data_IF_769439828208
#
_entry.id   IF_769439828208
#
_cell.length_a   1.000
_cell.length_b   1.000
_cell.length_c   1.000
_cell.angle_alpha   90.00
_cell.angle_beta   90.00
_cell.angle_gamma   90.00
#
_symmetry.space_group_name_H-M   'P 1'
#
loop_
_entity.id
_entity.type
_entity.pdbx_description
1 polymer ?
#
# COMPACT_ATOMS: atom_id res chain seq x y z
N UNK A 1 41.76 5.74 35.75
CA UNK A 1 40.97 4.94 35.20
C UNK A 1 39.47 5.82 35.06
N UNK A 2 39.63 6.27 34.02
CA UNK A 2 38.20 7.53 33.74
C UNK A 2 36.90 6.45 33.27
N UNK A 3 36.05 5.93 33.82
CA UNK A 3 34.88 5.53 33.40
C UNK A 3 34.23 6.32 32.74
N UNK A 4 33.88 6.49 31.15
CA UNK A 4 33.23 7.55 30.31
C UNK A 4 31.64 6.73 30.09
N UNK A 5 31.05 7.59 30.84
CA UNK A 5 29.36 6.53 30.45
C UNK A 5 29.11 6.95 29.20
N UNK A 6 29.37 6.51 28.15
CA UNK A 6 27.82 6.67 27.11
C UNK A 6 26.47 6.90 27.08
N UNK A 7 26.01 7.88 27.09
CA UNK A 7 24.40 8.06 27.56
C UNK A 7 24.55 7.35 25.89
N UNK A 8 23.39 6.50 25.69
CA UNK A 8 22.64 6.08 24.40
C UNK A 8 21.62 6.45 24.52
N UNK A 9 21.56 8.21 23.58
CA UNK A 9 20.20 8.67 23.29
C UNK A 9 19.48 7.45 22.68
N UNK A 10 18.47 6.93 22.75
CA UNK A 10 17.45 6.47 22.05
C UNK A 10 16.49 7.37 21.49
N UNK A 11 16.85 7.75 20.40
CA UNK A 11 16.05 8.08 19.21
C UNK A 11 14.45 7.28 19.30
N UNK A 12 13.59 7.81 20.21
CA UNK A 12 12.09 7.26 19.64
C UNK A 12 11.49 7.81 18.42
N UNK A 13 11.84 6.61 17.44
CA UNK A 13 10.84 7.16 16.08
C UNK A 13 9.54 7.60 16.59
N UNK A 14 9.04 8.69 16.87
CA UNK A 14 7.93 8.83 16.31
C UNK A 14 6.64 8.12 15.00
N UNK A 15 6.02 7.44 16.07
CA UNK A 15 5.19 6.33 14.36
C UNK A 15 4.39 7.66 13.39
N UNK A 16 4.10 7.70 12.47
CA UNK A 16 3.92 9.18 11.60
C UNK A 16 2.14 8.77 12.27
N UNK A 17 1.52 9.90 12.50
CA UNK A 17 0.08 9.78 12.77
C UNK A 17 -0.48 9.56 11.40
N UNK A 18 -1.96 8.69 11.82
CA UNK A 18 -3.14 8.56 10.53
C UNK A 18 -2.98 10.71 10.38
N UNK A 19 -3.27 10.76 8.98
CA UNK A 19 -3.56 12.27 8.72
C UNK A 19 -5.24 12.58 8.80
N UNK A 20 -5.35 13.79 8.98
CA UNK A 20 -7.08 14.23 9.35
C UNK A 20 -7.65 14.07 8.44
N UNK A 21 -8.74 13.69 8.20
CA UNK A 21 -9.44 13.23 7.52
C UNK A 21 -10.18 13.99 6.38
N UNK A 22 -9.77 15.32 6.51
CA UNK A 22 -9.99 16.64 5.34
C UNK A 22 -8.66 15.93 4.59
N UNK A 23 -7.54 15.90 5.34
CA UNK A 23 -6.38 15.53 3.85
C UNK A 23 -6.71 14.47 3.04
N UNK A 24 -7.60 14.26 2.28
CA UNK A 24 -8.29 12.84 1.52
C UNK A 24 -7.10 11.95 0.61
N UNK A 25 -6.41 12.73 0.10
CA UNK A 25 -5.27 12.32 -0.90
C UNK A 25 -4.17 11.93 -0.17
N UNK A 26 -3.76 12.51 0.95
CA UNK A 26 -2.72 11.94 2.20
C UNK A 26 -3.64 10.91 2.75
N UNK A 27 -4.45 10.78 2.89
CA UNK A 27 -4.96 9.53 3.72
C UNK A 27 -4.89 8.27 3.40
N UNK A 28 -5.04 8.21 1.88
CA UNK A 28 -5.02 7.22 0.58
C UNK A 28 -3.76 6.87 0.53
N UNK A 29 -2.33 7.72 0.52
CA UNK A 29 -0.88 7.51 0.31
C UNK A 29 -0.68 6.89 1.64
N UNK A 30 -0.75 7.32 2.88
CA UNK A 30 -1.01 7.39 4.01
C UNK A 30 -0.88 5.27 4.16
N UNK A 31 -2.34 5.47 4.48
CA UNK A 31 -2.81 4.13 4.67
C UNK A 31 -1.93 2.67 3.53
N UNK A 32 -1.97 3.57 2.00
CA UNK A 32 -1.14 2.51 0.79
C UNK A 32 0.18 2.24 1.32
N UNK A 33 0.54 3.21 2.21
CA UNK A 33 1.67 3.01 2.05
C UNK A 33 2.67 2.33 3.65
N UNK A 34 1.25 1.82 4.33
CA UNK A 34 1.41 1.81 5.55
C UNK A 34 0.70 0.09 5.71
N UNK A 35 0.26 -0.45 4.54
CA UNK A 35 -0.25 -1.57 4.34
C UNK A 35 0.93 -2.50 3.33
N UNK A 36 1.00 -3.63 3.87
CA UNK A 36 2.28 -4.58 3.34
C UNK A 36 1.69 -5.62 2.39
N UNK A 37 0.06 -5.86 2.34
CA UNK A 37 -0.39 -6.31 1.48
C UNK A 37 -2.01 -5.82 0.67
N UNK A 38 -2.51 -6.42 -0.36
CA UNK A 38 -3.85 -5.91 -0.68
C UNK A 38 -4.59 -6.88 -0.70
N UNK A 39 -6.36 -6.65 -0.77
CA UNK A 39 -7.02 -7.80 -1.71
C UNK A 39 -7.60 -7.36 -2.77
N UNK A 40 -6.95 -7.87 -3.79
CA UNK A 40 -7.10 -7.89 -5.23
C UNK A 40 -8.32 -8.58 -6.14
N UNK A 41 -9.15 -7.63 -6.20
CA UNK A 41 -10.20 -8.32 -7.39
C UNK A 41 -10.16 -8.26 -9.32
N UNK A 42 -10.28 -9.21 -9.27
CA UNK A 42 -9.99 -9.58 -11.17
C UNK A 42 -11.56 -10.09 -11.36
N UNK A 43 -11.50 -10.58 -12.85
CA UNK A 43 -12.62 -11.27 -13.38
C UNK A 43 -12.12 -12.79 -13.44
N UNK A 44 -13.13 -13.63 -13.31
CA UNK A 44 -12.37 -14.89 -12.68
C UNK A 44 -12.28 -15.31 -14.64
N UNK A 45 -11.37 -16.06 -14.99
CA UNK A 45 -11.08 -16.45 -16.26
C UNK A 45 -11.53 -18.52 -16.32
N UNK A 46 -11.55 -18.69 -15.06
CA UNK A 46 -11.50 -19.55 -14.86
C UNK A 46 -13.10 -20.53 -14.30
N UNK A 47 -12.97 -21.81 -15.05
CA UNK A 47 -14.41 -22.77 -14.17
C UNK A 47 -14.87 -23.05 -12.87
N UNK A 48 -15.46 -23.07 -11.88
CA UNK A 48 -16.74 -22.86 -12.82
C UNK A 48 -17.58 -21.47 -12.51
N UNK A 49 -16.61 -20.37 -12.04
CA UNK A 49 -16.68 -19.08 -11.63
C UNK A 49 -16.51 -17.89 -12.96
N UNK A 50 -16.16 -18.64 -13.63
CA UNK A 50 -15.93 -17.67 -15.20
C UNK A 50 -16.92 -16.17 -15.43
N UNK A 51 -16.03 -15.49 -15.48
CA UNK A 51 -16.82 -14.20 -15.42
C UNK A 51 -17.11 -13.51 -14.23
N UNK A 52 -17.24 -14.12 -12.82
CA UNK A 52 -17.34 -13.35 -11.66
C UNK A 52 -16.39 -12.64 -10.91
N UNK A 53 -16.60 -11.96 -10.12
CA UNK A 53 -15.47 -11.23 -9.56
C UNK A 53 -14.76 -12.17 -8.70
N UNK A 54 -13.67 -12.08 -9.02
CA UNK A 54 -12.49 -13.08 -8.15
C UNK A 54 -11.34 -12.37 -6.97
N UNK A 55 -11.89 -12.39 -5.82
CA UNK A 55 -10.64 -11.62 -4.97
C UNK A 55 -9.39 -12.46 -4.07
N UNK A 56 -8.64 -11.78 -4.05
CA UNK A 56 -7.22 -12.71 -3.51
C UNK A 56 -6.43 -11.56 -3.16
N UNK A 57 -5.59 -12.23 -1.96
CA UNK A 57 -4.68 -11.65 -1.22
C UNK A 57 -3.07 -11.39 -2.21
N UNK A 58 -2.24 -10.01 -1.94
CA UNK A 58 -1.29 -10.13 -2.90
C UNK A 58 -0.37 -9.08 -1.80
N UNK A 59 0.97 -9.26 -1.49
CA UNK A 59 1.90 -8.77 -1.13
C UNK A 59 1.93 -7.67 -2.35
N UNK A 60 2.07 -6.39 -1.34
CA UNK A 60 2.48 -5.02 -2.14
C UNK A 60 3.37 -3.92 -1.75
N UNK A 61 4.23 -3.07 -1.89
CA UNK A 61 4.98 -2.27 -1.75
C UNK A 61 4.85 -1.19 -2.47
N UNK A 62 4.63 0.17 -2.11
CA UNK A 62 4.55 1.50 -2.63
C UNK A 62 5.99 2.35 -2.58
N UNK A 63 6.98 1.84 -1.68
CA UNK A 63 8.65 2.21 -1.72
C UNK A 63 9.08 1.41 -0.26
N UNK A 64 10.39 2.11 -0.10
CA UNK A 64 10.75 1.70 1.25
C UNK A 64 10.49 2.50 2.08
N UNK A 65 10.90 2.30 3.89
CA UNK A 65 10.31 2.85 4.53
C UNK A 65 10.82 4.32 4.84
N UNK A 66 9.62 4.91 4.32
CA UNK A 66 9.26 6.21 5.21
C UNK A 66 9.79 7.10 3.51
N UNK A 67 9.53 6.45 2.30
CA UNK A 67 9.70 6.69 1.23
C UNK A 67 8.68 5.92 0.05
N UNK A 68 7.10 5.95 0.79
CA UNK A 68 6.35 5.94 -0.38
C UNK A 68 5.65 6.54 -1.28
N UNK A 69 6.04 6.25 -2.37
CA UNK A 69 5.71 6.93 -3.84
C UNK A 69 4.32 7.18 -3.91
N UNK A 70 3.02 5.91 -3.60
CA UNK A 70 2.08 5.86 -3.88
C UNK A 70 1.98 4.58 -5.13
N UNK A 71 2.49 3.97 -5.66
CA UNK A 71 2.51 2.95 -6.70
C UNK A 71 2.38 1.76 -6.24
N UNK A 72 1.63 0.98 -6.02
CA UNK A 72 1.47 -0.27 -5.78
C UNK A 72 2.39 -1.36 -7.28
N UNK A 73 3.67 -1.96 -5.90
CA UNK A 73 4.15 -2.41 -6.90
C UNK A 73 3.65 -3.86 -6.12
N UNK A 74 4.06 -4.88 -7.13
CA UNK A 74 3.69 -6.25 -6.80
C UNK A 74 4.63 -7.62 -7.46
N UNK A 75 4.80 -8.45 -6.85
CA UNK A 75 6.07 -9.72 -7.27
C UNK A 75 5.01 -11.04 -8.02
N UNK A 76 5.12 -10.98 -8.72
CA UNK A 76 3.84 -11.95 -9.37
C UNK A 76 4.49 -13.28 -10.38
N UNK A 77 4.01 -14.16 -10.22
CA UNK A 77 4.46 -15.36 -11.38
C UNK A 77 2.72 -15.50 -12.16
N UNK A 78 3.51 -16.39 -13.64
CA UNK A 78 2.13 -16.54 -14.32
C UNK A 78 1.18 -17.85 -13.86
N UNK A 79 1.68 -18.72 -12.90
CA UNK A 79 1.06 -19.51 -12.08
C UNK A 79 -0.04 -19.16 -11.39
N UNK A 80 0.36 -18.06 -10.85
CA UNK A 80 -0.93 -17.32 -10.04
C UNK A 80 -2.19 -17.07 -10.82
N UNK A 81 -3.62 -17.83 -10.32
CA UNK A 81 -4.88 -17.85 -10.76
C UNK A 81 -5.04 -16.38 -11.01
N UNK A 82 -5.05 -15.35 -9.96
CA UNK A 82 -5.43 -14.15 -10.86
C UNK A 82 -4.45 -13.37 -11.77
N UNK A 83 -3.18 -13.87 -11.85
CA UNK A 83 -2.26 -13.32 -13.09
C UNK A 83 -2.63 -13.94 -14.32
N UNK A 84 -3.38 -15.04 -14.31
CA UNK A 84 -4.46 -15.82 -15.19
C UNK A 84 -5.03 -15.13 -15.67
N UNK A 85 -5.67 -14.87 -14.72
CA UNK A 85 -6.62 -13.65 -15.24
C UNK A 85 -6.55 -12.38 -15.76
N UNK A 86 -5.58 -11.76 -15.18
CA UNK A 86 -5.05 -10.35 -15.61
C UNK A 86 -4.73 -10.84 -16.67
N UNK A 87 -3.86 -11.78 -17.61
CA UNK A 87 -3.18 -12.05 -18.71
C UNK A 87 -4.85 -11.82 -19.67
N UNK A 88 -5.79 -12.16 -19.28
CA UNK A 88 -7.32 -12.12 -19.90
C UNK A 88 -7.62 -10.53 -20.18
N UNK A 89 -7.99 -9.85 -19.09
CA UNK A 89 -8.54 -8.31 -18.44
C UNK A 89 -7.68 -8.41 -17.53
N UNK A 90 -6.55 -6.77 -17.88
CA UNK A 90 -5.25 -6.88 -16.66
C UNK A 90 -6.10 -5.47 -15.70
N UNK A 91 -7.44 -5.00 -16.09
CA UNK A 91 -8.32 -4.08 -15.43
C UNK A 91 -8.49 -5.18 -13.56
N UNK A 92 -8.64 -4.51 -12.65
CA UNK A 92 -8.48 -4.80 -11.24
C UNK A 92 -8.40 -4.38 -10.59
N UNK A 93 -8.84 -3.99 -8.71
CA UNK A 93 -9.14 -3.20 -8.10
C UNK A 93 -8.35 -3.37 -6.70
N UNK A 94 -7.55 -2.57 -6.10
CA UNK A 94 -6.93 -3.05 -5.05
C UNK A 94 -7.54 -2.51 -3.63
N UNK A 95 -8.12 -3.54 -2.57
CA UNK A 95 -8.41 -2.57 -1.51
C UNK A 95 -7.53 -2.66 -0.29
N UNK A 96 -7.02 -2.13 0.55
CA UNK A 96 -5.89 -2.08 1.98
C UNK A 96 -7.24 -1.20 2.93
N UNK A 97 -6.31 -1.44 3.88
CA UNK A 97 -7.45 -1.24 5.10
C UNK A 97 -6.19 -0.73 6.18
N UNK A 98 -6.98 0.12 7.25
CA UNK A 98 -5.56 0.27 7.99
C UNK A 98 -6.15 -0.65 9.45
N UNK A 99 -6.90 -1.52 9.27
CA UNK A 99 -7.54 -3.08 9.78
C UNK A 99 -6.06 -4.15 9.85
N UNK A 100 -5.27 -3.96 8.75
CA UNK A 100 -4.37 -4.78 8.41
C UNK A 100 -3.20 -4.64 9.61
N UNK A 101 -3.15 -2.75 9.90
CA UNK A 101 -2.24 -2.46 11.36
C UNK A 101 -2.88 -2.76 12.23
N UNK A 102 -2.14 -2.28 13.17
CA UNK A 102 -3.02 -2.22 14.72
C UNK A 102 -3.73 -1.29 15.16
N UNK A 103 -3.97 -0.16 14.20
CA UNK A 103 -4.88 0.90 14.34
C UNK A 103 -5.87 0.93 14.60
N UNK A 104 -7.03 -0.03 14.19
CA UNK A 104 -8.16 -0.01 13.96
C UNK A 104 -8.36 -0.89 15.23
N UNK A 105 -7.88 -1.32 15.70
CA UNK A 105 -7.78 -2.36 16.82
C UNK A 105 -7.34 -1.63 18.23
N UNK A 106 -6.46 -1.16 18.21
CA UNK A 106 -5.99 0.10 19.41
C UNK A 106 -6.68 0.83 19.81
N UNK A 107 -7.99 1.24 18.97
CA UNK A 107 -8.98 2.43 18.79
C UNK A 107 -10.16 1.97 18.94
N UNK A 108 -10.47 0.37 19.06
CA UNK A 108 -11.59 0.15 18.88
C UNK A 108 -12.54 0.33 17.68
N UNK A 109 -11.80 0.59 16.50
CA UNK A 109 -13.29 0.27 15.73
C UNK A 109 -13.30 -0.54 14.70
N UNK A 110 -14.34 -0.96 14.86
CA UNK A 110 -14.44 -1.99 13.73
C UNK A 110 -14.32 -1.75 12.52
N UNK A 111 -13.37 -2.74 11.75
CA UNK A 111 -13.20 -2.96 10.17
C UNK A 111 -13.64 -2.44 9.72
N UNK A 112 -15.07 -2.63 9.38
CA UNK A 112 -15.93 -1.63 8.27
C UNK A 112 -16.31 -0.67 8.43
N UNK A 113 -16.39 0.14 10.35
CA UNK A 113 -16.10 1.39 10.14
C UNK A 113 -15.17 2.52 9.65
N UNK A 114 -15.98 3.86 8.99
CA UNK A 114 -15.29 4.72 8.19
C UNK A 114 -14.29 4.88 9.00
N UNK A 115 -13.86 5.17 10.51
CA UNK A 115 -12.78 4.97 10.94
C UNK A 115 -11.45 4.58 11.20
N UNK A 116 -11.76 3.53 10.72
CA UNK A 116 -11.04 2.33 9.74
C UNK A 116 -10.77 2.54 8.58
N UNK A 117 -9.79 3.32 8.36
CA UNK A 117 -9.55 4.02 6.95
C UNK A 117 -9.63 2.61 6.16
N UNK A 118 -9.94 2.87 4.79
CA UNK A 118 -9.88 2.00 4.01
C UNK A 118 -9.88 2.79 2.27
N UNK A 119 -9.32 2.21 1.55
CA UNK A 119 -8.93 2.80 0.51
C UNK A 119 -8.75 1.62 -0.79
N UNK A 120 -10.14 1.89 -1.80
CA UNK A 120 -9.90 1.27 -2.89
C UNK A 120 -8.91 2.06 -3.99
N UNK A 121 -8.09 1.19 -4.73
CA UNK A 121 -7.56 1.46 -5.92
C UNK A 121 -8.15 1.04 -7.21
N UNK A 122 -8.60 1.54 -8.22
CA UNK A 122 -9.21 0.77 -9.66
C UNK A 122 -8.05 1.06 -10.68
N UNK A 123 -7.70 0.19 -11.35
CA UNK A 123 -7.00 0.18 -12.34
C UNK A 123 -6.47 -0.75 -13.34
N UNK A 124 -5.52 -1.01 -13.19
CA UNK A 124 -4.78 -1.99 -14.27
C UNK A 124 -3.35 -2.90 -13.72
N UNK A 125 -3.40 -3.84 -13.69
CA UNK A 125 -2.13 -4.69 -13.19
C UNK A 125 -0.97 -4.68 -14.73
N UNK A 126 0.27 -4.34 -14.48
CA UNK A 126 1.19 -3.91 -15.58
C UNK A 126 2.58 -4.42 -15.14
N UNK A 127 3.19 -5.45 -15.88
CA UNK A 127 4.61 -5.94 -15.78
C UNK A 127 5.44 -4.43 -16.22
N UNK A 128 6.36 -4.19 -14.63
CA UNK A 128 7.46 -3.18 -15.24
C UNK A 128 8.47 -3.49 -15.95
N UNK A 129 8.86 -1.94 -16.50
CA UNK A 129 9.72 -2.61 -17.61
C UNK A 129 11.33 -2.04 -16.66
N UNK A 130 12.25 -2.42 -17.59
CA UNK A 130 13.47 -3.00 -17.08
C UNK A 130 13.75 -1.24 -16.32
N UNK A 131 14.01 -0.78 -17.21
CA UNK A 131 14.28 1.25 -16.33
C UNK A 131 13.28 0.72 -14.70
N UNK A 132 12.58 0.43 -14.70
CA UNK A 132 11.42 0.62 -13.48
C UNK A 132 12.12 -0.97 -12.51
N UNK A 133 12.52 -1.95 -12.88
CA UNK A 133 12.38 -3.34 -12.29
C UNK A 133 13.44 -3.17 -10.93
N UNK A 134 14.79 -2.55 -11.20
CA UNK A 134 15.33 -1.91 -9.73
C UNK A 134 14.55 -1.03 -8.86
N UNK A 135 13.46 -0.39 -9.01
CA UNK A 135 12.88 0.51 -7.90
C UNK A 135 12.06 -0.38 -7.49
N UNK A 136 10.90 -1.47 -8.15
CA UNK A 136 10.45 -2.41 -7.65
C UNK A 136 10.94 -3.11 -6.81
N UNK A 137 11.90 -3.72 -7.67
CA UNK A 137 12.67 -4.94 -6.63
C UNK A 137 12.95 -4.02 -5.06
N UNK A 138 13.59 -3.24 -4.97
CA UNK A 138 13.69 -2.57 -3.83
C UNK A 138 12.73 -1.92 -2.89
N UNK A 139 11.65 -1.55 -3.27
CA UNK A 139 10.68 -1.29 -2.77
C UNK A 139 9.78 -2.44 -2.41
N UNK A 140 9.65 -3.50 -2.71
CA UNK A 140 9.48 -5.82 -2.29
C UNK A 140 10.22 -6.06 -1.98
N UNK A 141 11.45 -6.24 -1.76
CA UNK A 141 12.20 -6.83 -1.04
C UNK A 141 12.74 -6.02 0.07
N UNK A 142 12.82 -4.91 -0.02
CA UNK A 142 13.24 -4.06 1.83
C UNK A 142 11.09 -4.21 2.23
N UNK A 143 10.80 -4.32 1.80
CA UNK A 143 9.20 -4.83 2.45
C UNK A 143 8.75 -5.84 2.99
N UNK A 144 9.08 -7.01 1.96
CA UNK A 144 9.03 -8.42 2.00
C UNK A 144 10.28 -9.36 1.62
N UNK A 145 10.96 -9.51 2.72
CA UNK A 145 12.30 -9.86 2.62
C UNK A 145 12.10 -11.12 2.29
N UNK A 146 11.33 -12.31 2.61
CA UNK A 146 11.14 -13.76 2.00
C UNK A 146 11.29 -13.40 0.57
N UNK A 147 10.51 -12.68 0.28
CA UNK A 147 10.30 -12.96 -1.13
C UNK A 147 11.83 -12.77 -1.99
N UNK A 148 12.81 -12.30 -1.78
CA UNK A 148 14.46 -12.68 -2.18
C UNK A 148 14.71 -14.63 -2.46
N UNK A 149 13.96 -15.27 -1.48
CA UNK A 149 14.28 -16.65 -1.34
C UNK A 149 13.10 -17.32 -1.89
N UNK A 150 12.24 -17.19 -2.53
CA UNK A 150 11.09 -17.52 -3.25
C UNK A 150 11.77 -18.34 -4.82
N UNK A 151 11.32 -19.26 -4.82
CA UNK A 151 11.70 -20.30 -6.07
C UNK A 151 11.80 -19.69 -7.36
N UNK A 152 13.08 -19.73 -7.79
CA UNK A 152 13.64 -18.96 -8.84
C UNK A 152 12.83 -19.58 -10.14
N UNK A 153 12.33 -21.31 -10.29
CA UNK A 153 12.37 -21.69 -11.54
C UNK A 153 10.36 -21.51 -11.38
N UNK A 154 9.89 -20.76 -10.77
CA UNK A 154 8.39 -20.13 -10.54
C UNK A 154 8.31 -18.79 -11.67
N UNK A 155 9.07 -18.39 -11.84
CA UNK A 155 9.70 -17.00 -13.42
C UNK A 155 9.22 -16.05 -12.90
N UNK A 156 9.46 -15.63 -11.52
CA UNK A 156 8.61 -13.93 -10.68
C UNK A 156 9.02 -12.49 -11.80
N UNK A 157 7.83 -12.35 -12.22
CA UNK A 157 8.18 -10.83 -12.53
C UNK A 157 7.83 -9.59 -11.74
N UNK A 158 8.25 -8.17 -11.67
CA UNK A 158 7.69 -7.17 -11.19
C UNK A 158 6.51 -6.56 -11.87
N UNK A 159 5.83 -6.04 -11.25
CA UNK A 159 4.10 -5.63 -11.64
C UNK A 159 4.07 -4.30 -11.21
N UNK A 160 3.55 -3.04 -11.21
CA UNK A 160 3.19 -1.76 -10.71
C UNK A 160 1.50 -1.69 -10.98
N UNK A 161 0.94 -1.79 -10.01
CA UNK A 161 -0.63 -1.19 -10.10
C UNK A 161 -0.71 0.39 -10.70
N UNK A 162 -1.17 0.06 -11.93
CA UNK A 162 -1.55 1.83 -12.73
C UNK A 162 -2.93 2.33 -12.10
N UNK A 163 -3.02 3.09 -11.25
CA UNK A 163 -4.14 3.78 -10.79
C UNK A 163 -4.59 4.71 -11.62
N UNK A 164 -6.18 4.35 -11.88
CA UNK A 164 -7.11 5.30 -12.67
C UNK A 164 -8.56 5.97 -11.63
N UNK A 165 -8.38 5.48 -10.54
CA UNK A 165 -9.31 5.99 -9.66
C UNK A 165 -8.90 5.60 -8.27
N UNK A 166 -9.35 6.86 -7.58
CA UNK A 166 -8.69 6.19 -5.87
C UNK A 166 -10.42 6.41 -4.97
N UNK A 167 -10.73 5.41 -4.37
CA UNK A 167 -12.05 5.75 -3.14
C UNK A 167 -11.61 5.86 -2.23
N UNK A 168 -11.89 6.63 -1.22
CA UNK A 168 -11.17 6.81 0.29
C UNK A 168 -12.55 6.99 1.50
N UNK A 169 -12.66 5.81 2.19
CA UNK A 169 -13.37 5.80 3.08
C UNK A 169 -12.73 6.11 4.35
N UNK A 170 -12.59 7.45 5.08
CA UNK A 170 -11.85 7.91 5.87
C UNK A 170 -12.49 8.37 7.14
N UNK A 171 -13.84 8.76 6.86
CA UNK A 171 -15.00 9.39 7.80
C UNK A 171 -16.92 9.33 7.68
N UNK A 172 -17.43 9.82 8.49
CA UNK A 172 -18.76 9.69 8.37
C UNK A 172 -18.61 10.81 6.96
N UNK A 173 -20.34 9.92 6.22
CA UNK A 173 -20.87 10.90 4.87
C UNK A 173 -20.50 10.51 3.79
N UNK A 174 -19.96 9.57 3.86
CA UNK A 174 -20.12 8.43 2.37
C UNK A 174 -18.57 8.49 1.63
N UNK A 175 -18.33 7.77 0.47
CA UNK A 175 -16.97 7.59 -0.18
C UNK A 175 -16.31 8.97 -0.74
N UNK A 176 -15.37 9.26 -0.56
CA UNK A 176 -14.87 10.57 -1.31
C UNK A 176 -13.65 9.67 -2.65
N UNK A 177 -13.88 10.34 -3.35
CA UNK A 177 -12.86 10.08 -4.91
C UNK A 177 -11.36 11.40 -4.55
N UNK A 178 -10.74 10.65 -5.13
CA UNK A 178 -9.32 11.37 -5.37
C UNK A 178 -8.85 10.93 -6.66
N UNK A 179 -8.36 11.97 -7.65
CA UNK A 179 -7.79 11.72 -8.96
C UNK A 179 -6.75 11.07 -8.71
N UNK A 180 -6.10 10.48 -9.97
CA UNK A 180 -4.24 9.82 -9.82
C UNK A 180 -3.18 11.25 -8.98
N UNK A 181 -3.86 12.09 -9.85
CA UNK A 181 -3.12 13.66 -10.02
C UNK A 181 -2.85 14.07 -8.57
N UNK A 182 -4.02 13.89 -7.79
CA UNK A 182 -4.07 14.48 -6.41
C UNK A 182 -3.03 13.58 -5.56
N UNK A 183 -3.90 12.47 -5.53
CA UNK A 183 -2.72 10.89 -5.27
C UNK A 183 -1.61 10.99 -5.06
N UNK A 184 -0.86 11.03 -6.33
CA UNK A 184 0.55 11.30 -6.53
C UNK A 184 1.09 12.82 -5.77
N UNK A 185 0.54 13.83 -5.74
CA UNK A 185 0.50 14.91 -5.44
C UNK A 185 0.90 14.83 -4.13
N UNK A 186 0.09 14.35 -3.24
CA UNK A 186 0.41 13.83 -1.84
C UNK A 186 1.23 13.42 -1.27
N UNK A 187 1.88 13.90 -0.20
CA UNK A 187 3.25 12.80 0.97
C UNK A 187 2.53 12.14 1.47
N UNK A 188 2.99 10.79 1.49
CA UNK A 188 1.97 9.96 2.57
C UNK A 188 2.73 10.42 4.15
N UNK A 189 3.88 10.73 4.50
CA UNK A 189 3.91 11.44 5.81
C UNK A 189 4.58 12.75 5.60
N UNK A 190 4.18 14.00 6.76
CA UNK A 190 5.13 14.73 7.13
C UNK A 190 6.48 14.73 7.50
N UNK A 191 7.08 15.38 6.53
CA UNK A 191 8.77 15.67 7.32
C UNK A 191 8.28 16.63 8.56
N UNK A 192 8.57 16.15 9.59
CA UNK A 192 8.79 17.63 10.66
C UNK A 192 9.58 18.41 10.53
N UNK A 193 9.74 19.30 9.38
CA UNK A 193 10.28 20.46 9.45
C UNK A 193 9.30 21.47 8.94
N UNK A 194 9.16 21.90 10.60
CA UNK A 194 8.42 23.67 10.26
C UNK A 194 7.42 23.70 11.35
N UNK A 195 6.54 23.14 12.02
CA UNK A 195 5.58 23.26 13.27
C UNK A 195 6.50 24.09 14.08
N UNK A 196 6.05 25.89 14.37
CA UNK A 196 6.09 26.65 15.20
C UNK A 196 5.71 25.76 16.61
N UNK A 197 6.49 25.38 17.29
CA UNK A 197 6.00 25.14 18.98
C UNK A 197 4.46 26.45 19.30
N UNK A 198 3.66 26.22 19.50
CA UNK A 198 2.50 27.46 19.73
C UNK A 198 2.68 27.47 21.61
N UNK A 199 3.86 28.14 21.85
CA UNK A 199 2.91 27.99 23.41
C UNK A 199 2.14 28.79 23.82
N UNK A 200 1.00 28.14 24.24
CA UNK A 200 -0.67 28.55 25.09
C UNK A 200 -0.02 27.85 26.55
#
# INVERSE_FOLDING_TARGET
>A
MFLALLAVFLTLAVAPSVPPHEEVARMARFVVHKCDWASMATISTHEPVRGQPFSNTFSISDGLAGNGTGTPYLYLTHMEISVQDLQVNPQASLSVSLAQTHYCKNHGFDPQSPLCAHIILSGSVLQVNDSEASVAKAALFGRHPEMIDWPTDHNWFFARFNITQVWVLDYFGGVKTVTPEEYYSAAPLRTHAGEPVSTS
#
